data_IF_512923422975
#
_entry.id   IF_512923422975
#
_cell.length_a   1.000
_cell.length_b   1.000
_cell.length_c   1.000
_cell.angle_alpha   90.00
_cell.angle_beta   90.00
_cell.angle_gamma   90.00
#
_symmetry.space_group_name_H-M   'P 1'
#
loop_
_entity.id
_entity.type
_entity.pdbx_description
1 polymer ?
#
# COMPACT_ATOMS: atom_id res chain seq x y z
N UNK A 1 -8.52 12.52 -16.87
CA UNK A 1 -8.75 12.18 -15.32
C UNK A 1 -8.10 13.02 -14.61
N UNK A 2 -8.99 13.30 -13.33
CA UNK A 2 -8.28 14.08 -12.50
C UNK A 2 -7.37 14.03 -11.62
N UNK A 3 -6.29 14.79 -11.60
CA UNK A 3 -4.90 14.70 -10.70
C UNK A 3 -4.67 15.89 -9.93
N UNK A 4 -3.81 15.17 -9.28
CA UNK A 4 -2.98 16.39 -8.48
C UNK A 4 -1.96 16.09 -8.06
N UNK A 5 -0.82 17.43 -7.88
CA UNK A 5 0.48 17.33 -7.50
C UNK A 5 0.99 16.95 -6.15
N UNK A 6 1.77 15.41 -6.31
CA UNK A 6 2.69 14.87 -4.99
C UNK A 6 4.09 15.29 -5.06
N UNK A 7 5.03 16.07 -4.62
CA UNK A 7 6.58 15.81 -4.55
C UNK A 7 6.58 16.86 -6.12
N UNK A 8 5.82 17.21 -6.96
CA UNK A 8 5.83 17.72 -8.35
C UNK A 8 5.94 16.56 -9.24
N UNK A 9 4.87 15.60 -8.61
CA UNK A 9 4.66 14.27 -9.65
C UNK A 9 3.45 14.42 -9.84
N UNK A 10 2.74 13.83 -10.61
CA UNK A 10 1.41 13.66 -10.78
C UNK A 10 0.94 12.58 -10.54
N UNK A 11 -0.31 12.76 -9.33
CA UNK A 11 -1.21 11.69 -8.82
C UNK A 11 -2.33 11.60 -9.61
N UNK A 12 -2.75 10.41 -10.42
CA UNK A 12 -4.13 10.24 -11.00
C UNK A 12 -5.42 9.68 -9.66
N UNK A 13 -6.74 10.12 -9.84
CA UNK A 13 -7.56 9.52 -8.96
C UNK A 13 -8.77 9.79 -10.15
N UNK A 14 -9.68 9.25 -9.42
CA UNK A 14 -11.16 9.28 -10.02
C UNK A 14 -12.45 9.27 -8.80
N UNK A 15 -13.17 9.93 -8.52
CA UNK A 15 -14.18 10.42 -7.80
C UNK A 15 -15.59 9.53 -8.39
N UNK A 16 -16.11 9.15 -7.33
CA UNK A 16 -17.72 8.73 -7.55
C UNK A 16 -18.72 8.85 -6.73
N UNK A 17 -19.80 9.13 -6.47
CA UNK A 17 -20.72 9.96 -5.99
C UNK A 17 -20.29 11.07 -5.66
N UNK A 18 -20.73 11.95 -4.43
CA UNK A 18 -20.65 12.69 -4.11
C UNK A 18 -20.41 14.09 -4.26
N UNK A 19 -21.10 14.45 -5.57
CA UNK A 19 -21.22 15.76 -6.41
C UNK A 19 -22.29 16.14 -5.55
N UNK A 20 -22.40 17.99 -5.53
CA UNK A 20 -23.71 18.66 -4.69
C UNK A 20 -24.87 17.94 -5.92
N UNK A 21 -25.80 17.27 -5.04
CA UNK A 21 -26.53 16.78 -5.63
C UNK A 21 -27.35 18.04 -6.93
N UNK A 22 -27.60 17.49 -7.84
CA UNK A 22 -27.30 18.63 -9.44
C UNK A 22 -28.93 18.77 -9.43
N UNK A 23 -29.15 19.82 -8.58
CA UNK A 23 -30.16 20.73 -8.44
C UNK A 23 -30.68 20.58 -10.24
N UNK A 24 -31.18 19.90 -10.57
CA UNK A 24 -32.21 19.87 -12.07
C UNK A 24 -33.15 21.05 -11.58
N UNK A 25 -33.08 22.32 -11.89
CA UNK A 25 -34.35 23.16 -11.60
C UNK A 25 -35.18 23.68 -12.75
N UNK A 26 -36.07 22.72 -13.12
CA UNK A 26 -37.03 22.93 -13.82
C UNK A 26 -38.47 23.35 -13.27
N UNK A 27 -38.78 24.35 -12.70
CA UNK A 27 -40.12 25.20 -12.95
C UNK A 27 -40.18 24.60 -11.36
N UNK A 28 -40.73 24.98 -10.22
CA UNK A 28 -41.72 25.39 -9.61
C UNK A 28 -41.39 26.20 -8.23
N UNK A 29 -42.19 27.11 -8.33
CA UNK A 29 -42.57 28.13 -7.12
C UNK A 29 -42.92 27.54 -6.30
N UNK A 30 -42.17 27.79 -5.10
CA UNK A 30 -42.01 26.92 -3.60
C UNK A 30 -41.17 27.58 -2.82
N UNK A 31 -41.25 27.76 -1.64
CA UNK A 31 -40.30 27.38 -0.76
C UNK A 31 -39.72 26.36 -0.16
N UNK A 32 -38.41 25.78 -0.98
CA UNK A 32 -37.37 25.47 -0.70
C UNK A 32 -36.52 25.62 0.70
N UNK A 33 -36.75 24.57 1.59
CA UNK A 33 -35.77 24.31 2.73
C UNK A 33 -34.91 24.14 2.24
N UNK A 34 -33.66 24.83 2.40
CA UNK A 34 -32.43 24.33 2.00
C UNK A 34 -32.06 22.84 2.72
N UNK A 35 -32.14 22.32 2.69
CA UNK A 35 -31.48 20.70 3.09
C UNK A 35 -29.80 20.90 3.37
N UNK A 36 -29.64 20.50 4.33
CA UNK A 36 -28.06 20.81 4.61
C UNK A 36 -27.63 19.53 3.72
N UNK A 37 -26.45 20.26 3.24
CA UNK A 37 -25.79 18.59 2.38
C UNK A 37 -25.91 17.56 3.34
N UNK A 38 -26.09 16.86 2.47
CA UNK A 38 -26.03 15.39 3.30
C UNK A 38 -24.45 15.01 3.42
N UNK A 39 -24.10 14.85 5.15
CA UNK A 39 -22.28 14.96 5.47
C UNK A 39 -21.73 13.96 4.41
N UNK A 40 -20.83 14.31 4.07
CA UNK A 40 -20.08 13.71 2.97
C UNK A 40 -19.44 12.70 3.51
N UNK A 41 -19.17 11.19 3.16
CA UNK A 41 -18.62 9.83 3.74
C UNK A 41 -17.71 9.73 2.71
N UNK A 42 -16.81 10.22 2.71
CA UNK A 42 -15.15 10.22 1.90
C UNK A 42 -14.72 8.23 2.23
N UNK A 43 -14.86 7.15 1.07
CA UNK A 43 -14.15 6.16 0.84
C UNK A 43 -12.97 6.26 0.33
N UNK A 44 -11.52 6.43 0.48
CA UNK A 44 -10.81 5.96 -0.73
C UNK A 44 -10.26 4.90 -0.38
N UNK A 45 -9.88 4.26 -1.74
CA UNK A 45 -10.03 3.21 -2.31
C UNK A 45 -8.50 2.46 -2.99
N UNK A 46 -7.90 2.09 -1.69
CA UNK A 46 -5.69 1.95 -2.80
C UNK A 46 -6.13 0.50 -3.31
N UNK A 47 -5.14 0.30 -4.36
CA UNK A 47 -5.35 -0.91 -5.10
C UNK A 47 -3.48 -1.90 -4.43
N UNK A 48 -3.62 -2.73 -5.26
CA UNK A 48 -2.60 -3.74 -4.91
C UNK A 48 -1.08 -3.32 -5.83
N UNK A 49 0.03 -3.70 -5.53
CA UNK A 49 1.33 -3.90 -6.13
C UNK A 49 1.28 -4.14 -7.69
N UNK A 50 1.53 -3.35 -8.40
CA UNK A 50 1.57 -3.56 -10.42
C UNK A 50 -0.05 -3.53 -10.61
N UNK A 51 -0.91 -3.36 -9.69
CA UNK A 51 -2.40 -2.65 -10.28
C UNK A 51 -2.66 -1.66 -10.51
N UNK A 52 -3.72 -1.02 -10.81
CA UNK A 52 -4.10 0.84 -10.47
C UNK A 52 -5.81 0.31 -10.15
N UNK A 53 -6.33 1.82 -10.38
CA UNK A 53 -7.71 1.88 -9.43
C UNK A 53 -8.83 1.44 -10.01
N UNK A 54 -8.35 1.04 -11.43
CA UNK A 54 -9.24 0.27 -12.16
C UNK A 54 -10.03 -0.94 -11.47
N UNK A 55 -9.07 -1.88 -10.38
CA UNK A 55 -9.14 -2.90 -9.84
C UNK A 55 -10.15 -2.89 -9.21
N UNK A 56 -10.66 -1.28 -8.39
CA UNK A 56 -11.96 -1.06 -7.33
C UNK A 56 -13.48 -0.23 -8.43
N UNK A 57 -12.60 -0.63 -9.12
CA UNK A 57 -13.85 0.60 -9.87
C UNK A 57 -15.44 -0.35 -9.35
N UNK A 58 -15.66 -1.41 -10.23
CA UNK A 58 -17.06 -2.23 -9.66
C UNK A 58 -17.78 -1.96 -8.34
N UNK A 59 -16.69 -2.34 -7.18
CA UNK A 59 -16.57 -2.30 -6.02
C UNK A 59 -17.07 -0.29 -5.60
N UNK A 60 -16.22 0.46 -6.64
CA UNK A 60 -16.47 2.03 -6.22
C UNK A 60 -17.97 2.52 -6.68
N UNK A 61 -18.11 2.01 -8.19
CA UNK A 61 -19.79 2.07 -8.18
C UNK A 61 -20.98 1.42 -7.34
N UNK A 62 -20.68 0.71 -6.86
CA UNK A 62 -21.22 -0.06 -5.87
C UNK A 62 -21.66 0.93 -4.41
N UNK A 63 -20.76 1.23 -4.23
CA UNK A 63 -20.61 1.78 -2.35
C UNK A 63 -20.72 3.04 -2.66
N UNK A 64 -20.91 3.99 -4.34
CA UNK A 64 -21.22 5.64 -4.25
C UNK A 64 -22.60 5.30 -4.73
N UNK A 65 -23.19 4.36 -5.27
CA UNK A 65 -24.36 4.20 -5.49
C UNK A 65 -25.26 4.25 -3.83
N UNK A 66 -24.64 3.38 -3.02
CA UNK A 66 -25.08 3.17 -1.63
C UNK A 66 -24.84 4.63 -0.75
N UNK A 67 -24.82 5.88 -1.62
CA UNK A 67 -24.68 6.98 -1.03
C UNK A 67 -23.21 7.55 -0.53
N UNK A 68 -22.07 6.78 -0.47
CA UNK A 68 -20.54 7.21 -0.22
C UNK A 68 -20.20 8.16 -1.35
N UNK A 69 -19.13 8.86 -0.94
CA UNK A 69 -18.16 9.67 -1.69
C UNK A 69 -16.96 9.22 -2.05
N UNK A 70 -17.07 7.68 -2.97
CA UNK A 70 -15.83 7.25 -3.29
C UNK A 70 -14.70 7.74 -4.26
N UNK A 71 -13.39 7.64 -3.55
CA UNK A 71 -12.44 8.08 -4.30
C UNK A 71 -11.56 7.06 -4.52
N UNK A 72 -11.36 6.57 -5.93
CA UNK A 72 -10.11 5.77 -5.92
C UNK A 72 -8.76 6.48 -6.45
N UNK A 73 -7.17 5.62 -6.30
CA UNK A 73 -6.16 6.93 -6.65
C UNK A 73 -5.15 5.75 -6.96
N UNK A 74 -4.71 6.07 -8.28
CA UNK A 74 -3.39 5.54 -8.86
C UNK A 74 -2.46 5.96 -7.86
N UNK A 75 -1.11 5.43 -7.05
CA UNK A 75 -0.19 5.71 -6.35
C UNK A 75 0.86 5.91 -7.81
N UNK A 76 2.17 6.76 -6.90
CA UNK A 76 3.01 6.94 -8.04
C UNK A 76 3.59 5.51 -8.06
N UNK A 77 4.26 5.35 -9.51
CA UNK A 77 4.03 4.37 -10.20
C UNK A 77 3.62 3.22 -10.90
N UNK A 78 2.31 3.61 -10.89
CA UNK A 78 1.30 2.67 -11.08
C UNK A 78 -0.21 3.62 -11.89
N UNK A 79 -0.93 2.56 -12.48
CA UNK A 79 -1.98 3.36 -13.62
C UNK A 79 -1.53 4.92 -14.46
N UNK A 80 -2.13 5.50 -13.89
CA UNK A 80 -1.82 6.83 -14.82
C UNK A 80 -0.90 7.90 -14.24
N UNK A 81 -0.99 7.44 -12.82
CA UNK A 81 0.16 8.15 -11.98
C UNK A 81 1.96 8.79 -12.85
N UNK A 82 2.27 9.66 -12.56
CA UNK A 82 3.86 9.48 -12.78
C UNK A 82 4.67 8.02 -12.47
N UNK A 83 5.61 7.62 -13.46
CA UNK A 83 6.27 6.41 -12.99
C UNK A 83 7.75 6.94 -12.88
N UNK A 84 8.37 7.36 -11.92
CA UNK A 84 9.74 7.46 -12.14
C UNK A 84 10.44 6.36 -11.95
N UNK A 85 11.76 6.19 -12.60
CA UNK A 85 13.04 5.27 -12.51
C UNK A 85 13.35 4.84 -11.04
N UNK A 86 13.52 5.78 -10.26
CA UNK A 86 14.15 6.38 -8.61
C UNK A 86 13.24 5.52 -7.71
N UNK A 87 13.79 4.57 -7.31
CA UNK A 87 13.29 3.33 -6.52
C UNK A 87 13.00 4.06 -5.03
N UNK A 88 14.33 5.07 -4.10
CA UNK A 88 14.08 5.97 -3.44
C UNK A 88 12.62 7.12 -3.38
N UNK A 89 12.03 6.97 -4.61
CA UNK A 89 10.16 6.88 -4.52
C UNK A 89 9.49 6.63 -4.49
N UNK A 90 9.49 5.29 -3.71
CA UNK A 90 9.07 4.14 -3.33
C UNK A 90 9.11 3.53 -2.00
N UNK A 91 8.29 4.14 -0.92
CA UNK A 91 7.53 3.14 0.24
C UNK A 91 6.27 3.06 0.18
N UNK A 92 6.10 2.55 1.45
CA UNK A 92 4.58 2.14 2.47
C UNK A 92 4.38 3.62 2.92
N UNK A 93 5.72 4.45 3.70
CA UNK A 93 5.08 6.08 4.51
C UNK A 93 4.91 6.64 2.72
N UNK A 94 5.45 6.92 1.93
CA UNK A 94 5.84 7.49 0.78
C UNK A 94 4.21 7.33 -0.14
N UNK A 95 3.79 6.09 0.20
CA UNK A 95 2.41 5.84 0.00
C UNK A 95 1.00 6.33 0.90
N UNK A 96 1.34 6.22 1.77
CA UNK A 96 0.81 6.91 3.04
C UNK A 96 0.26 8.30 2.81
N UNK A 97 1.77 8.91 2.68
CA UNK A 97 1.66 10.82 2.03
C UNK A 97 1.06 10.93 1.04
N UNK A 98 0.92 10.03 0.11
CA UNK A 98 0.13 10.39 -1.35
C UNK A 98 -1.41 10.63 -1.53
N UNK A 99 -1.70 9.51 0.03
CA UNK A 99 -3.31 9.61 0.22
C UNK A 99 -3.73 10.82 0.72
N UNK A 100 -2.84 11.00 1.83
CA UNK A 100 -3.03 12.21 2.92
C UNK A 100 -3.14 13.09 1.80
N UNK A 101 -1.93 13.60 1.22
CA UNK A 101 -2.23 14.62 0.05
C UNK A 101 -2.84 14.77 -0.85
N UNK A 102 -4.07 13.40 -1.38
CA UNK A 102 -5.29 13.59 -2.04
C UNK A 102 -5.94 14.04 -0.81
N UNK A 103 -6.47 13.40 -0.02
CA UNK A 103 -7.39 14.37 0.94
C UNK A 103 -7.16 15.76 1.26
N UNK A 104 -6.26 16.10 1.27
CA UNK A 104 -5.48 17.55 1.78
C UNK A 104 -6.24 18.63 0.23
N UNK A 105 -5.81 17.68 -0.76
CA UNK A 105 -6.16 18.28 -2.25
C UNK A 105 -7.76 18.64 -2.30
N UNK A 106 -8.56 17.75 -2.00
CA UNK A 106 -10.13 17.66 -2.24
C UNK A 106 -10.99 18.22 -1.00
N UNK A 107 -9.61 18.59 0.25
CA UNK A 107 -10.52 19.31 1.35
C UNK A 107 -10.99 17.98 1.98
N UNK A 108 -10.78 16.65 1.99
CA UNK A 108 -10.85 15.58 3.22
C UNK A 108 -10.41 15.42 4.10
N UNK A 109 -11.09 16.15 5.33
CA UNK A 109 -11.05 15.75 6.81
C UNK A 109 -10.41 14.70 7.34
N UNK A 110 -11.24 13.73 7.16
CA UNK A 110 -11.29 12.21 7.60
C UNK A 110 -12.11 11.64 6.87
N UNK A 111 -11.47 10.25 5.90
CA UNK A 111 -11.75 9.20 5.23
C UNK A 111 -11.86 7.90 5.98
N UNK A 112 -12.82 6.96 5.47
CA UNK A 112 -11.96 5.32 5.86
C UNK A 112 -11.36 5.30 4.25
N UNK A 113 -10.05 4.71 4.65
CA UNK A 113 -9.46 3.94 3.81
C UNK A 113 -9.55 2.44 3.84
N UNK A 114 -10.07 2.31 2.37
CA UNK A 114 -9.93 0.45 2.33
C UNK A 114 -8.83 0.43 1.46
N UNK A 115 -7.71 -0.60 1.33
CA UNK A 115 -6.56 -1.34 0.66
C UNK A 115 -6.62 -2.52 0.48
N UNK A 116 -6.43 -3.04 -0.76
CA UNK A 116 -5.64 -4.38 -1.18
C UNK A 116 -4.41 -4.44 -1.37
N UNK A 117 -3.96 -5.35 -0.34
CA UNK A 117 -2.29 -5.92 -0.42
C UNK A 117 -1.50 -4.60 0.32
N UNK A 118 -0.21 -4.13 -0.82
CA UNK A 118 0.06 -2.89 -1.07
C UNK A 118 -1.02 -1.82 -0.07
N UNK A 119 -2.24 -1.60 -0.55
CA UNK A 119 -3.22 -0.67 -0.27
C UNK A 119 -3.36 -0.82 1.00
N UNK A 120 -3.58 -2.12 1.58
CA UNK A 120 -3.72 -2.29 2.91
C UNK A 120 -2.77 -1.85 4.31
N UNK A 121 -1.57 -2.55 3.59
CA UNK A 121 -0.39 -1.49 4.22
C UNK A 121 -0.26 -0.14 3.70
N UNK A 122 -0.27 0.24 3.06
CA UNK A 122 -0.82 1.78 3.06
C UNK A 122 -1.71 2.61 4.29
N UNK A 123 -2.76 1.49 4.04
CA UNK A 123 -3.15 2.39 5.17
C UNK A 123 -3.32 1.84 6.33
N UNK A 124 -2.35 1.01 6.74
CA UNK A 124 -1.64 0.61 7.97
C UNK A 124 -0.19 1.75 8.54
N UNK A 125 0.18 2.49 7.22
CA UNK A 125 1.05 3.63 7.38
C UNK A 125 0.31 4.61 8.02
N UNK A 126 -0.90 4.99 7.54
CA UNK A 126 -1.42 6.25 8.05
C UNK A 126 -2.23 6.15 9.11
N UNK A 127 -2.04 4.92 9.43
CA UNK A 127 -2.85 4.71 10.91
C UNK A 127 -1.89 5.10 11.99
N UNK A 128 -0.52 5.07 11.33
CA UNK A 128 0.80 5.38 12.04
C UNK A 128 1.30 6.73 12.02
N UNK A 129 1.08 7.38 11.34
CA UNK A 129 1.71 8.45 10.95
C UNK A 129 0.74 9.87 10.94
N UNK A 130 -0.65 9.43 10.69
CA UNK A 130 -1.60 10.60 10.69
C UNK A 130 -3.03 9.67 11.25
N UNK A 131 -2.97 9.50 12.56
CA UNK A 131 -4.17 8.42 12.96
C UNK A 131 -5.46 9.24 13.09
N UNK A 132 -5.36 10.75 12.94
CA UNK A 132 -6.60 12.10 12.62
C UNK A 132 -7.87 11.85 11.47
N UNK A 133 -6.43 11.25 10.34
CA UNK A 133 -7.11 11.58 9.12
C UNK A 133 -7.77 10.42 8.83
N UNK A 134 -7.83 8.91 9.59
CA UNK A 134 -8.98 8.28 9.66
C UNK A 134 -10.24 7.64 10.11
N UNK A 135 -10.97 7.47 9.58
CA UNK A 135 -12.33 7.30 9.92
C UNK A 135 -12.71 5.95 10.20
N UNK A 136 -11.61 5.02 9.78
CA UNK A 136 -12.03 3.43 9.56
C UNK A 136 -11.31 2.77 8.80
N UNK A 137 -10.85 1.94 8.58
CA UNK A 137 -10.11 1.00 8.17
C UNK A 137 -10.69 0.02 7.40
N UNK A 138 -10.83 -0.43 6.16
CA UNK A 138 -10.85 -1.94 5.52
C UNK A 138 -9.23 -2.36 4.95
N UNK A 139 -9.17 -3.09 5.53
CA UNK A 139 -7.78 -4.10 5.10
C UNK A 139 -7.56 -5.20 4.43
N UNK A 140 -7.40 -5.62 2.93
CA UNK A 140 -8.08 -6.54 2.39
C UNK A 140 -6.62 -7.14 2.15
N UNK A 141 -6.09 -8.50 2.36
CA UNK A 141 -5.17 -9.24 1.99
C UNK A 141 -3.89 -8.20 2.58
N UNK A 142 -3.36 -8.22 4.05
CA UNK A 142 -2.51 -7.44 4.37
C UNK A 142 -1.24 -8.40 4.20
N UNK A 143 -0.04 -8.14 4.18
CA UNK A 143 1.09 -8.52 3.89
C UNK A 143 1.61 -8.00 5.52
N UNK A 144 1.65 -9.00 6.43
CA UNK A 144 2.71 -9.06 7.59
C UNK A 144 3.49 -10.19 7.98
N UNK A 145 3.83 -10.41 9.32
CA UNK A 145 5.33 -10.95 9.40
C UNK A 145 5.22 -12.46 9.16
N UNK A 146 4.17 -12.83 8.73
CA UNK A 146 3.86 -14.59 7.92
C UNK A 146 3.69 -14.27 6.63
N UNK A 147 3.62 -12.79 5.89
CA UNK A 147 3.56 -13.09 4.22
C UNK A 147 5.05 -12.87 4.12
N UNK A 148 6.02 -12.20 4.44
CA UNK A 148 7.06 -11.70 4.20
C UNK A 148 7.95 -12.97 3.40
N UNK A 149 7.80 -14.07 3.36
CA UNK A 149 8.53 -14.65 2.64
C UNK A 149 7.81 -15.20 1.64
N UNK A 150 6.75 -15.36 1.59
CA UNK A 150 5.64 -15.94 0.55
C UNK A 150 5.49 -14.58 -0.24
N UNK A 151 5.42 -12.85 0.17
CA UNK A 151 5.85 -12.15 -0.84
C UNK A 151 7.47 -11.91 -1.21
N UNK A 152 7.76 -12.58 -0.45
CA UNK A 152 9.46 -12.35 -1.03
C UNK A 152 10.09 -13.03 -2.36
N UNK A 153 9.71 -14.47 -1.82
CA UNK A 153 9.45 -15.44 -2.99
C UNK A 153 8.53 -15.47 -4.43
N UNK A 154 7.09 -14.68 -4.47
CA UNK A 154 6.20 -14.31 -5.39
C UNK A 154 7.12 -13.28 -6.36
N UNK A 155 7.74 -12.06 -5.35
CA UNK A 155 8.26 -11.24 -5.95
C UNK A 155 9.71 -11.17 -6.18
N UNK A 156 10.56 -11.53 -5.92
CA UNK A 156 12.01 -11.51 -6.67
C UNK A 156 12.23 -12.25 -7.21
N UNK A 157 11.43 -13.26 -8.27
CA UNK A 157 11.51 -13.87 -9.87
C UNK A 157 11.25 -12.70 -10.35
N UNK A 158 10.11 -11.72 -10.00
CA UNK A 158 9.47 -10.79 -10.93
C UNK A 158 10.63 -9.26 -11.09
N UNK A 159 11.24 -9.15 -10.19
CA UNK A 159 12.09 -8.26 -9.93
C UNK A 159 13.38 -8.31 -10.69
N UNK A 160 13.84 -9.59 -10.77
CA UNK A 160 14.94 -10.80 -11.74
C UNK A 160 14.24 -10.18 -12.67
N UNK A 161 12.95 -10.44 -13.64
CA UNK A 161 12.90 -10.44 -14.67
C UNK A 161 12.45 -8.85 -15.06
N UNK A 162 11.96 -7.96 -14.45
CA UNK A 162 11.89 -6.51 -14.68
C UNK A 162 13.29 -5.86 -14.78
N UNK A 163 14.26 -6.14 -14.10
CA UNK A 163 15.46 -5.75 -13.88
C UNK A 163 16.73 -6.06 -15.33
N UNK A 164 16.41 -7.75 -15.13
CA UNK A 164 18.02 -7.92 -16.16
C UNK A 164 17.14 -8.38 -17.75
N UNK A 165 15.68 -8.57 -17.49
CA UNK A 165 15.05 -9.03 -18.64
C UNK A 165 13.74 -8.35 -19.48
N UNK A 166 14.29 -6.89 -19.00
CA UNK A 166 14.02 -5.79 -19.38
C UNK A 166 13.29 -5.81 -20.97
N UNK A 167 14.20 -6.16 -21.89
CA UNK A 167 14.03 -6.06 -23.45
C UNK A 167 12.50 -7.39 -23.79
N UNK A 168 12.95 -8.15 -22.82
CA UNK A 168 11.82 -9.62 -22.81
C UNK A 168 10.25 -8.52 -22.75
N UNK A 169 10.85 -8.45 -21.18
CA UNK A 169 9.29 -7.46 -21.14
C UNK A 169 8.72 -6.78 -21.65
N UNK A 170 9.36 -5.94 -22.49
CA UNK A 170 8.89 -4.63 -22.69
C UNK A 170 8.23 -5.29 -24.19
N UNK A 171 8.85 -6.32 -24.92
CA UNK A 171 8.19 -7.32 -26.07
C UNK A 171 6.98 -7.53 -25.73
N UNK A 172 6.92 -8.45 -24.47
CA UNK A 172 5.52 -9.00 -23.86
C UNK A 172 4.41 -8.04 -24.09
N UNK A 173 4.97 -6.49 -23.24
CA UNK A 173 3.80 -5.80 -22.66
C UNK A 173 3.30 -4.89 -24.03
N UNK A 174 4.29 -5.22 -25.08
CA UNK A 174 3.86 -4.60 -26.76
C UNK A 174 2.70 -6.06 -27.08
N UNK A 175 3.29 -6.65 -27.11
CA UNK A 175 2.78 -7.77 -27.96
C UNK A 175 0.55 -7.87 -27.18
N UNK A 176 1.16 -7.80 -25.55
CA UNK A 176 -0.28 -7.85 -24.61
C UNK A 176 -0.99 -6.59 -25.09
N UNK A 177 -0.63 -4.88 -25.16
CA UNK A 177 -1.28 -4.41 -25.55
C UNK A 177 -2.06 -4.72 -27.34
N UNK A 178 -1.45 -5.60 -27.72
CA UNK A 178 -2.24 -5.36 -29.28
C UNK A 178 -3.74 -6.15 -29.19
N UNK A 179 -3.79 -6.99 -27.84
CA UNK A 179 -5.28 -7.06 -27.10
C UNK A 179 -6.10 -6.64 -26.92
N UNK A 180 -7.29 -6.41 -27.89
CA UNK A 180 -8.54 -5.15 -27.35
C UNK A 180 -8.89 -5.40 -26.29
N UNK A 181 -8.73 -4.41 -25.71
CA UNK A 181 -9.83 -4.37 -24.12
C UNK A 181 -11.29 -4.90 -24.52
N UNK A 182 -11.90 -4.83 -25.05
CA UNK A 182 -13.59 -5.28 -25.40
C UNK A 182 -13.81 -6.56 -25.46
N UNK A 183 -12.44 -7.49 -25.78
CA UNK A 183 -12.25 -8.82 -25.86
C UNK A 183 -12.47 -9.34 -24.14
N UNK A 184 -11.86 -8.99 -23.31
CA UNK A 184 -11.88 -9.25 -22.22
C UNK A 184 -12.74 -8.76 -20.88
N UNK A 185 -13.19 -10.08 -20.01
CA UNK A 185 -14.16 -8.82 -19.20
C UNK A 185 -13.40 -7.43 -18.34
N UNK A 186 -13.42 -7.11 -16.85
CA UNK A 186 -13.20 -5.92 -16.16
C UNK A 186 -11.84 -6.42 -16.13
N UNK A 187 -11.79 -7.81 -14.98
CA UNK A 187 -10.75 -8.38 -14.16
C UNK A 187 -10.09 -8.94 -15.05
N UNK A 188 -9.97 -9.65 -16.48
CA UNK A 188 -9.13 -9.91 -17.16
C UNK A 188 -8.31 -8.88 -17.57
N UNK A 189 -9.00 -7.68 -18.09
CA UNK A 189 -8.38 -6.41 -18.10
C UNK A 189 -7.13 -6.18 -17.25
N UNK A 190 -7.39 -6.18 -15.74
CA UNK A 190 -6.97 -5.41 -14.89
C UNK A 190 -5.75 -6.40 -14.95
N UNK A 191 -5.79 -7.92 -14.57
CA UNK A 191 -4.49 -9.17 -15.26
C UNK A 191 -3.66 -9.05 -15.82
N UNK A 192 -4.19 -8.19 -17.49
CA UNK A 192 -3.73 -7.87 -18.38
C UNK A 192 -2.79 -6.99 -18.08
N UNK A 193 -3.58 -5.58 -17.59
CA UNK A 193 -2.66 -4.33 -17.33
C UNK A 193 -0.95 -4.06 -16.37
N UNK A 194 -1.24 -5.62 -15.29
CA UNK A 194 0.05 -5.92 -14.94
C UNK A 194 0.95 -6.34 -15.82
N UNK A 195 0.58 -7.14 -17.24
CA UNK A 195 1.89 -7.15 -17.99
C UNK A 195 2.33 -6.31 -18.59
N UNK A 196 1.39 -5.04 -19.35
CA UNK A 196 1.19 -3.99 -19.97
C UNK A 196 2.01 -2.73 -19.12
N UNK A 197 2.65 -2.66 -18.28
CA UNK A 197 3.15 -1.80 -17.73
C UNK A 197 4.69 -1.62 -17.91
N UNK A 198 5.04 -0.63 -17.92
CA UNK A 198 6.50 -0.62 -18.32
C UNK A 198 8.12 -1.11 -17.00
N UNK A 199 8.49 -2.15 -17.78
CA UNK A 199 8.97 -2.83 -17.10
C UNK A 199 10.31 -2.21 -15.77
N UNK A 200 11.01 -1.29 -16.21
CA UNK A 200 11.77 -0.44 -15.95
C UNK A 200 11.00 0.12 -14.41
N UNK A 201 9.94 1.24 -14.30
CA UNK A 201 9.38 1.79 -13.05
C UNK A 201 8.81 0.88 -12.55
N UNK A 202 8.41 -0.26 -12.73
CA UNK A 202 7.63 -1.47 -12.24
C UNK A 202 8.96 -2.24 -11.51
N UNK A 203 10.32 -2.25 -11.82
CA UNK A 203 11.39 -2.85 -11.16
C UNK A 203 11.63 -1.71 -9.85
N UNK A 204 11.41 -0.58 -9.93
CA UNK A 204 11.69 0.00 -9.12
C UNK A 204 11.21 0.39 -8.44
N UNK A 205 9.89 0.64 -8.18
CA UNK A 205 8.41 0.03 -7.35
C UNK A 205 8.69 -1.15 -6.04
N UNK A 206 9.33 -2.35 -6.94
CA UNK A 206 9.49 -3.09 -6.03
C UNK A 206 10.64 -3.21 -5.14
N UNK A 207 11.76 -2.73 -5.81
CA UNK A 207 12.87 -2.46 -5.06
C UNK A 207 12.35 -1.42 -3.89
N UNK A 208 12.06 -0.12 -4.21
CA UNK A 208 11.85 0.45 -2.99
C UNK A 208 10.84 -0.14 -2.20
N UNK A 209 10.28 -1.22 -2.20
CA UNK A 209 9.54 -1.89 -1.74
C UNK A 209 10.37 -2.91 -0.49
N UNK A 210 11.65 -3.33 -1.37
CA UNK A 210 12.05 -4.64 -0.49
C UNK A 210 13.05 -3.76 0.31
N UNK A 211 13.62 -2.60 0.12
CA UNK A 211 14.71 -1.83 1.10
C UNK A 211 13.55 -1.18 2.19
N UNK A 212 12.42 -0.99 2.10
CA UNK A 212 11.39 -0.25 2.90
C UNK A 212 10.97 -1.30 4.40
N UNK A 213 10.13 -0.61 4.93
CA UNK A 213 9.12 -1.02 6.15
C UNK A 213 8.10 -1.53 5.28
N UNK A 214 7.54 -3.16 5.53
CA UNK A 214 6.30 -3.42 4.60
C UNK A 214 5.19 -2.65 5.71
N UNK A 215 5.55 -2.66 6.94
CA UNK A 215 4.03 -2.25 7.95
C UNK A 215 4.39 -1.86 9.03
N UNK A 216 3.89 -1.34 9.99
CA UNK A 216 4.21 -0.46 11.57
C UNK A 216 4.33 -2.10 11.89
N UNK A 217 5.30 -1.66 12.80
CA UNK A 217 5.51 -2.91 13.70
C UNK A 217 4.46 -3.28 14.55
N UNK A 218 4.32 -4.49 15.20
CA UNK A 218 3.44 -4.97 15.73
C UNK A 218 3.11 -4.29 17.18
N UNK A 219 4.02 -3.76 17.73
CA UNK A 219 4.16 -2.38 19.08
C UNK A 219 2.95 -1.24 18.80
N UNK A 220 3.68 -0.82 17.21
CA UNK A 220 3.02 0.17 16.93
C UNK A 220 0.73 -0.06 16.62
N UNK A 221 1.05 -1.08 16.08
CA UNK A 221 -0.22 -1.66 15.79
C UNK A 221 -1.64 -1.64 16.33
N UNK A 222 -0.73 -2.32 17.76
CA UNK A 222 -1.42 -2.38 19.06
C UNK A 222 -2.04 -0.84 19.41
N UNK A 223 -1.60 0.07 19.31
CA UNK A 223 -2.01 1.24 19.81
C UNK A 223 -3.09 1.93 18.81
N UNK A 224 -3.62 1.59 17.86
CA UNK A 224 -4.13 1.66 16.54
C UNK A 224 -5.53 1.70 16.99
N UNK A 225 -6.29 3.36 17.53
CA UNK A 225 -7.72 3.43 17.88
C UNK A 225 -8.85 3.15 16.75
N UNK A 226 -8.23 3.49 15.52
CA UNK A 226 -8.96 3.44 14.32
C UNK A 226 -10.15 2.36 14.23
N UNK A 227 -11.27 2.09 13.97
CA UNK A 227 -11.97 1.04 13.73
C UNK A 227 -11.38 -0.06 12.32
N UNK A 228 -11.36 -0.67 12.54
CA UNK A 228 -10.92 -1.92 11.10
C UNK A 228 -11.59 -2.81 11.10
N UNK A 229 -12.15 -3.49 9.88
CA UNK A 229 -12.70 -4.77 9.24
C UNK A 229 -11.40 -5.07 7.98
N UNK A 230 -10.96 -6.16 8.99
CA UNK A 230 -9.70 -7.13 8.33
C UNK A 230 -10.30 -8.01 7.31
N UNK A 231 -10.21 -8.11 5.77
CA UNK A 231 -10.43 -8.88 5.07
C UNK A 231 -9.40 -10.37 5.04
N UNK A 232 -9.55 -11.32 5.16
CA UNK A 232 -8.58 -12.65 5.21
C UNK A 232 -9.15 -13.45 4.40
N UNK A 233 -8.77 -13.75 3.05
CA UNK A 233 -8.94 -14.97 2.19
C UNK A 233 -7.75 -16.35 2.31
N UNK A 234 -8.88 -17.52 2.49
CA UNK A 234 -8.10 -18.45 2.63
C UNK A 234 -7.74 -18.85 1.10
N UNK A 235 -6.73 -19.55 0.98
CA UNK A 235 -5.42 -20.15 0.69
C UNK A 235 -4.57 -19.88 -0.49
N UNK A 236 -5.18 -18.13 -0.25
CA UNK A 236 -3.66 -17.25 -0.48
C UNK A 236 -2.60 -17.61 -0.60
N UNK A 237 -2.19 -17.72 -1.79
CA UNK A 237 -0.56 -18.07 -1.50
C UNK A 237 0.78 -17.48 -0.98
N UNK A 238 -0.01 -15.70 -1.37
CA UNK A 238 0.81 -14.61 -1.43
C UNK A 238 0.64 -13.99 0.20
N UNK A 239 -0.74 -14.10 0.38
CA UNK A 239 -1.30 -13.79 1.82
C UNK A 239 -1.53 -14.37 2.82
N UNK A 240 -0.97 -14.95 3.67
CA UNK A 240 -1.35 -15.78 4.54
C UNK A 240 -2.55 -15.07 5.64
N UNK A 241 -3.52 -15.96 5.39
CA UNK A 241 -4.75 -15.85 6.54
C UNK A 241 -4.15 -15.80 7.88
N UNK A 242 -3.55 -16.22 8.49
CA UNK A 242 -2.80 -15.99 9.46
C UNK A 242 -2.38 -14.60 9.72
N UNK A 243 -1.80 -13.63 9.01
CA UNK A 243 -1.85 -12.29 8.61
C UNK A 243 -2.99 -11.27 9.02
N UNK A 244 -4.00 -11.71 8.17
CA UNK A 244 -5.34 -11.07 8.33
C UNK A 244 -6.20 -11.44 10.48
N UNK A 245 -5.93 -12.64 10.57
CA UNK A 245 -6.14 -12.93 11.86
C UNK A 245 -5.35 -12.59 12.92
N UNK A 246 -4.08 -12.25 12.16
CA UNK A 246 -3.20 -11.82 13.53
C UNK A 246 -3.28 -9.86 13.85
N UNK A 247 -4.00 -9.56 12.34
CA UNK A 247 -4.19 -8.11 12.59
C UNK A 247 -5.08 -8.14 13.19
N UNK A 248 -6.26 -8.16 13.24
CA UNK A 248 -7.47 -8.41 13.91
C UNK A 248 -7.58 -8.49 14.77
N UNK A 249 -6.53 -9.39 15.58
CA UNK A 249 -6.39 -9.41 17.39
C UNK A 249 -5.22 -8.34 17.70
N UNK A 250 -4.67 -7.87 16.90
CA UNK A 250 -3.42 -6.65 17.42
C UNK A 250 -3.85 -5.36 17.52
N UNK A 251 -5.22 -5.26 16.29
CA UNK A 251 -6.24 -3.83 16.21
C UNK A 251 -7.13 -3.88 17.39
N UNK A 252 -6.93 -2.79 18.22
CA UNK A 252 -7.78 -2.55 19.75
C UNK A 252 -9.66 -2.65 19.09
N UNK A 253 -9.69 -2.56 17.77
CA UNK A 253 -10.99 -2.15 17.29
C UNK A 253 -10.83 -2.91 16.27
N UNK A 254 -10.14 -3.86 15.90
CA UNK A 254 -10.35 -4.70 14.75
C UNK A 254 -11.67 -6.03 15.13
N UNK A 255 -11.70 -6.05 13.46
CA UNK A 255 -12.54 -7.24 13.50
C UNK A 255 -12.68 -8.15 12.05
N UNK A 256 -12.44 -9.32 12.34
CA UNK A 256 -12.10 -10.37 11.22
C UNK A 256 -13.01 -10.51 10.11
N UNK A 257 -13.49 -10.47 8.85
CA UNK A 257 -14.14 -10.81 7.74
C UNK A 257 -13.89 -11.91 7.17
N UNK A 258 -14.19 -13.57 7.34
CA UNK A 258 -13.20 -14.21 6.39
C UNK A 258 -13.93 -14.29 5.15
N UNK A 259 -13.57 -14.47 3.58
CA UNK A 259 -13.92 -14.33 2.63
C UNK A 259 -14.01 -15.75 2.09
N UNK A 260 -15.03 -16.43 1.53
CA UNK A 260 -15.17 -17.75 0.89
C UNK A 260 -14.05 -18.41 0.08
N UNK A 261 -13.59 -17.23 -0.58
CA UNK A 261 -12.35 -17.25 -1.91
C UNK A 261 -11.59 -16.04 -2.30
N UNK A 262 -10.60 -16.48 -2.95
CA UNK A 262 -9.39 -15.24 -3.47
C UNK A 262 -10.03 -13.91 -3.81
N UNK A 263 -11.31 -14.92 -4.77
CA UNK A 263 -11.64 -13.49 -5.57
C UNK A 263 -13.14 -13.05 -5.45
N UNK A 264 -13.51 -13.73 -4.41
CA UNK A 264 -14.82 -12.88 -3.67
C UNK A 264 -15.00 -11.88 -4.14
N UNK A 265 -14.42 -11.06 -3.47
CA UNK A 265 -14.69 -9.77 -3.38
C UNK A 265 -14.81 -9.15 -5.24
N UNK A 266 -14.31 -9.47 -5.80
CA UNK A 266 -14.02 -9.69 -7.82
C UNK A 266 -15.30 -9.98 -8.22
N UNK A 267 -15.59 -11.63 -7.99
CA UNK A 267 -16.56 -12.18 -8.68
C UNK A 267 -18.12 -12.69 -8.45
N UNK A 268 -17.99 -12.34 -7.07
CA UNK A 268 -19.10 -12.39 -6.58
C UNK A 268 -18.99 -12.02 -5.39
N UNK A 269 -19.38 -10.24 -5.51
CA UNK A 269 -19.14 -9.15 -4.65
C UNK A 269 -19.93 -9.31 -3.16
N UNK A 270 -21.13 -9.44 -3.43
CA UNK A 270 -23.18 -9.25 -3.25
C UNK A 270 -22.28 -9.27 -1.83
N UNK A 271 -21.84 -10.25 -0.52
CA UNK A 271 -21.81 -10.50 0.51
C UNK A 271 -20.65 -9.51 0.74
N UNK A 272 -19.96 -9.38 0.50
CA UNK A 272 -18.65 -8.80 0.93
C UNK A 272 -18.92 -7.50 0.54
N UNK A 273 -19.37 -7.24 0.26
CA UNK A 273 -19.69 -5.67 -0.48
C UNK A 273 -20.84 -5.43 0.73
N UNK A 274 -21.39 -5.75 1.08
CA UNK A 274 -23.20 -5.45 2.21
C UNK A 274 -22.00 -5.37 3.83
N UNK A 275 -20.95 -6.30 3.76
CA UNK A 275 -20.45 -6.58 5.09
C UNK A 275 -19.39 -4.59 5.28
N UNK A 276 -18.94 -4.68 3.93
CA UNK A 276 -18.21 -3.30 3.92
C UNK A 276 -19.04 -2.05 4.07
N UNK A 277 -20.50 -2.23 3.42
CA UNK A 277 -21.40 -0.90 3.11
C UNK A 277 -22.02 -0.94 5.00
N UNK A 278 -22.16 -1.72 5.98
CA UNK A 278 -22.45 -2.00 7.10
C UNK A 278 -21.37 -1.35 7.73
N UNK A 279 -20.14 -2.12 7.68
CA UNK A 279 -19.15 -1.21 8.42
C UNK A 279 -19.01 0.41 8.59
N UNK A 280 -19.09 0.45 6.80
CA UNK A 280 -19.35 2.10 6.69
C UNK A 280 -20.17 3.20 7.40
N UNK A 281 -20.97 1.89 7.19
CA UNK A 281 -22.70 2.93 8.14
C UNK A 281 -21.97 2.58 9.72
N UNK A 282 -21.44 2.09 10.01
CA UNK A 282 -21.30 1.92 11.79
C UNK A 282 -19.88 3.34 12.10
N UNK A 283 -18.98 3.50 11.17
CA UNK A 283 -17.98 4.70 11.66
C UNK A 283 -18.70 5.61 11.19
N UNK A 284 -19.63 5.80 10.16
CA UNK A 284 -19.87 6.97 9.82
C UNK A 284 -21.16 7.84 10.85
N UNK A 285 -22.32 6.43 10.90
CA UNK A 285 -23.10 6.87 12.15
C UNK A 285 -22.41 7.26 13.34
N UNK A 286 -21.63 6.71 14.19
CA UNK A 286 -20.64 6.76 15.24
C UNK A 286 -20.19 8.43 15.69
N UNK A 287 -20.60 8.76 16.35
CA UNK A 287 -20.13 10.60 17.49
C UNK A 287 -18.62 10.05 16.74
N UNK A 288 -18.04 11.12 16.54
CA UNK A 288 -16.40 11.49 16.21
C UNK A 288 -15.68 11.13 17.10
N UNK A 289 -14.22 10.35 16.91
CA UNK A 289 -13.62 10.20 18.30
C UNK A 289 -12.54 11.16 17.96
N UNK A 290 -12.75 12.29 18.60
CA UNK A 290 -11.77 13.24 18.65
C UNK A 290 -10.31 12.95 19.46
N UNK A 291 -9.73 12.29 18.32
CA UNK A 291 -8.19 12.34 18.63
C UNK A 291 -7.15 13.34 18.60
N UNK A 292 -7.00 13.28 20.28
CA UNK A 292 -6.05 13.86 20.78
C UNK A 292 -5.04 14.36 19.33
N UNK A 293 -4.57 15.58 19.55
CA UNK A 293 -3.40 16.05 18.43
C UNK A 293 -2.23 15.24 18.83
N UNK A 294 -1.67 14.52 18.20
CA UNK A 294 -0.31 14.07 17.80
C UNK A 294 0.99 15.51 18.59
N UNK A 295 1.54 15.54 19.36
CA UNK A 295 2.57 16.42 19.55
C UNK A 295 3.49 16.27 18.59
N UNK A 296 3.48 18.04 17.90
CA UNK A 296 3.79 18.13 16.63
C UNK A 296 5.57 17.98 16.77
N UNK A 297 6.00 16.60 16.00
CA UNK A 297 7.36 16.57 15.49
C UNK A 297 7.94 17.65 15.55
N UNK A 298 8.64 18.01 16.11
CA UNK A 298 10.01 19.21 15.93
C UNK A 298 10.41 19.13 14.60
N UNK A 299 10.10 20.10 13.93
CA UNK A 299 10.53 20.22 12.45
C UNK A 299 11.97 19.88 12.60
N UNK A 300 12.70 18.92 12.07
CA UNK A 300 14.06 18.76 12.45
C UNK A 300 15.23 19.94 11.95
N UNK A 301 15.41 20.90 11.72
CA UNK A 301 16.24 21.72 11.65
C UNK A 301 17.46 21.67 10.70
N UNK A 302 17.43 21.08 9.11
CA UNK A 302 18.51 21.10 8.40
C UNK A 302 19.21 22.26 8.86
N UNK A 303 20.58 22.08 10.29
CA UNK A 303 21.66 22.81 10.39
C UNK A 303 22.55 21.82 9.75
N UNK A 304 23.69 23.01 9.03
CA UNK A 304 25.32 21.45 8.59
C UNK A 304 25.80 21.61 9.22
N UNK A 305 25.53 19.89 9.35
CA UNK A 305 26.66 18.84 10.40
C UNK A 305 28.35 19.45 9.99
N UNK A 306 28.57 20.27 11.20
CA UNK A 306 29.79 20.32 11.37
C UNK A 306 30.77 19.00 11.88
N UNK A 307 30.97 18.15 10.92
CA UNK A 307 32.09 17.22 11.36
C UNK A 307 33.18 17.70 12.17
N UNK A 308 33.04 17.33 13.58
CA UNK A 308 34.25 17.12 14.69
C UNK A 308 34.90 16.46 14.99
N UNK A 309 36.00 15.93 14.07
CA UNK A 309 37.11 15.11 14.10
C UNK A 309 37.55 14.99 15.65
N UNK A 310 37.28 14.54 16.40
CA UNK A 310 37.68 13.68 17.44
C UNK A 310 39.05 12.70 16.94
N UNK A 311 40.21 13.29 17.30
CA UNK A 311 41.64 12.85 17.34
C UNK A 311 41.85 12.07 18.52
N UNK A 312 41.58 10.76 18.40
CA UNK A 312 42.01 9.94 19.86
C UNK A 312 43.21 9.17 19.44
N UNK A 313 44.23 9.44 21.02
CA UNK A 313 45.48 9.30 20.88
C UNK A 313 45.59 6.97 20.68
N UNK A 314 46.32 7.01 19.96
CA UNK A 314 46.59 5.90 19.67
C UNK A 314 47.82 5.41 20.88
N UNK A 315 47.43 4.55 21.82
CA UNK A 315 48.45 4.24 22.86
C UNK A 315 48.92 3.18 21.56
N UNK A 316 50.96 3.55 21.53
CA UNK A 316 51.61 2.41 20.91
C UNK A 316 52.06 1.39 21.94
N UNK A 317 51.73 -0.22 21.72
CA UNK A 317 52.13 -0.75 22.60
C UNK A 317 53.80 -1.68 21.83
N UNK A 318 55.01 -1.37 22.71
CA UNK A 318 55.82 -2.05 22.30
C UNK A 318 56.44 -3.58 21.46
N UNK A 319 56.98 -3.87 20.70
CA UNK A 319 57.38 -4.45 19.76
C UNK A 319 58.12 -5.81 20.96
N UNK A 320 57.85 -7.14 21.15
CA UNK A 320 58.56 -7.89 21.87
C UNK A 320 58.90 -9.32 20.47
N UNK A 321 60.06 -9.13 20.00
CA UNK A 321 60.88 -9.84 18.82
C UNK A 321 60.76 -11.26 19.67
N UNK A 322 60.34 -12.89 18.79
CA UNK A 322 60.73 -13.67 19.22
C UNK A 322 61.19 -14.38 18.01
N UNK A 323 62.47 -14.46 17.86
CA UNK A 323 63.11 -15.66 16.45
C UNK A 323 62.62 -17.05 17.10
N UNK A 324 62.87 -18.26 16.31
CA UNK A 324 62.86 -19.44 16.14
C UNK A 324 62.62 -20.59 15.24
N UNK A 325 62.78 -20.92 14.42
CA UNK A 325 63.37 -22.33 13.95
C UNK A 325 62.28 -23.38 13.69
N UNK A 326 62.02 -23.08 12.16
CA UNK A 326 61.49 -24.40 11.42
C UNK A 326 62.63 -25.80 11.76
N UNK A 327 62.35 -27.28 11.46
CA UNK A 327 62.50 -28.15 10.75
C UNK A 327 61.61 -28.74 10.28
N UNK A 328 61.76 -29.20 8.53
CA UNK A 328 61.86 -30.48 7.88
C UNK A 328 61.04 -31.94 8.29
N UNK A 329 60.75 -31.74 6.82
CA UNK A 329 59.85 -32.73 6.61
C UNK A 329 60.66 -34.30 6.72
N UNK A 330 59.20 -35.20 7.03
CA UNK A 330 59.20 -36.87 6.77
C UNK A 330 58.13 -36.98 5.76
N UNK A 331 58.90 -38.21 4.29
CA UNK A 331 57.79 -38.43 3.59
C UNK A 331 57.51 -40.07 4.59
N UNK A 332 56.51 -40.08 3.30
CA UNK A 332 56.42 -41.72 3.17
C UNK A 332 54.94 -42.49 4.34
N UNK A 333 54.59 -43.13 3.55
CA UNK A 333 54.48 -44.15 2.57
C UNK A 333 52.78 -44.76 2.62
N UNK A 334 52.59 -45.17 1.40
CA UNK A 334 51.31 -46.53 0.87
C UNK A 334 51.31 -47.18 1.86
N UNK A 335 50.04 -47.83 1.81
CA UNK A 335 49.40 -49.37 1.66
C UNK A 335 48.09 -49.11 1.81
N UNK A 336 47.89 -50.03 0.10
CA UNK A 336 46.63 -50.62 0.26
C UNK A 336 45.80 -51.46 0.85
N UNK A 337 45.05 -51.76 0.87
CA UNK A 337 44.18 -53.47 1.05
C UNK A 337 42.54 -53.15 1.77
N UNK A 338 41.80 -53.57 0.61
CA UNK A 338 40.43 -54.23 1.33
C UNK A 338 39.08 -53.03 1.11
#
# INVERSE_FOLDING_TARGET
MPSFRFQNRRIAYTEYGGGPAAITTEGARGRTAKSAPAASRPVILVHGLLLSQEMHRPLAEDLAARGNHVITIDLLGHGESDRPRDMWRYSMSIFGEQVVGLMDHLGIEQAVVMGTSLGANTALEIASAAPGRLRGMVIEMPVLDNGLLSSALTFTPLLVALTFGEPLMKLLARGTRAVPRRLLPHYGNVVLDLVRQEPGPSGAVIQGLFFGRIAPHRSERHTFQTPALVLGHHRDPVHPFSDAGMLAKELPNGRLLEADSLVELRMQPERLTDEIAAFLDEVWGSPRAVAKPAPKRAAASNGPVKSRVTKSPVKRAPAKRAVTKRPAARKAAVAKSG
#
